data_IF_914735405282
#
_entry.id   IF_914735405282
#
_cell.length_a   1.000
_cell.length_b   1.000
_cell.length_c   1.000
_cell.angle_alpha   90.00
_cell.angle_beta   90.00
_cell.angle_gamma   90.00
#
_symmetry.space_group_name_H-M   'P 1'
#
loop_
_entity.id
_entity.type
_entity.pdbx_description
1 polymer ?
#
# COMPACT_ATOMS: atom_id res chain seq x y z
N UNK A 1 12.25 -27.33 0.39
CA UNK A 1 13.28 -26.70 -0.65
C UNK A 1 12.58 -25.09 -0.90
N UNK A 2 11.20 -25.25 -0.49
CA UNK A 2 10.41 -23.79 -1.44
C UNK A 2 11.15 -22.87 -0.38
N UNK A 3 11.58 -23.33 1.09
CA UNK A 3 11.59 -21.75 1.91
C UNK A 3 12.50 -21.48 1.77
N UNK A 4 13.57 -21.79 1.26
CA UNK A 4 14.73 -21.13 0.44
C UNK A 4 14.72 -19.99 -0.32
N UNK A 5 13.76 -20.86 -1.86
CA UNK A 5 13.46 -19.98 -2.62
C UNK A 5 12.79 -18.88 -2.01
N UNK A 6 11.45 -18.59 -1.34
CA UNK A 6 10.61 -17.54 -0.86
C UNK A 6 11.39 -16.54 -0.09
N UNK A 7 12.71 -17.46 0.68
CA UNK A 7 13.47 -16.15 1.45
C UNK A 7 14.26 -15.16 0.41
N UNK A 8 14.72 -15.66 -0.87
CA UNK A 8 14.98 -14.75 -2.25
C UNK A 8 14.20 -13.77 -2.31
N UNK A 9 12.98 -14.32 -2.26
CA UNK A 9 12.01 -12.94 -3.32
C UNK A 9 11.79 -11.33 -2.24
N UNK A 10 11.61 -10.63 -2.96
CA UNK A 10 11.31 -9.44 -2.24
C UNK A 10 9.89 -8.96 -3.66
N UNK A 11 8.77 -8.69 -2.72
CA UNK A 11 7.70 -8.68 -3.00
C UNK A 11 7.62 -7.26 -3.27
N UNK A 12 6.61 -5.96 -4.13
CA UNK A 12 6.61 -5.12 -3.83
C UNK A 12 5.05 -4.47 -4.92
N UNK A 13 4.58 -3.12 -4.14
CA UNK A 13 3.15 -2.87 -4.33
C UNK A 13 2.65 -1.25 -3.93
N UNK A 14 2.31 -0.71 -5.11
CA UNK A 14 1.86 0.29 -4.79
C UNK A 14 0.03 0.15 -3.71
N UNK A 15 0.08 1.50 -2.63
CA UNK A 15 -0.87 1.22 -1.70
C UNK A 15 -1.61 2.66 -1.58
N UNK A 16 -2.55 3.13 -1.56
CA UNK A 16 -3.41 4.10 -1.37
C UNK A 16 -3.47 4.37 -0.07
N UNK A 17 -3.07 5.25 0.98
CA UNK A 17 -3.77 5.07 2.46
C UNK A 17 -4.22 6.57 2.19
N UNK A 18 -5.76 6.29 2.43
CA UNK A 18 -6.64 7.04 2.71
C UNK A 18 -6.69 7.89 4.06
N UNK A 19 -7.02 9.80 4.09
CA UNK A 19 -6.99 10.02 5.22
C UNK A 19 -8.67 9.95 5.94
N UNK A 20 -9.45 9.25 4.90
CA UNK A 20 -10.96 9.02 5.75
C UNK A 20 -10.82 7.54 5.48
N UNK A 21 -11.59 7.47 6.61
CA UNK A 21 -11.94 5.78 7.05
C UNK A 21 -12.98 5.26 6.43
N UNK A 22 -12.78 4.43 5.60
CA UNK A 22 -12.66 3.50 4.37
C UNK A 22 -14.48 2.78 4.45
N UNK A 23 -15.13 2.79 5.46
CA UNK A 23 -16.97 2.84 5.51
C UNK A 23 -17.48 3.90 5.86
N UNK A 24 -16.62 4.93 6.04
CA UNK A 24 -17.74 6.44 5.99
C UNK A 24 -18.67 6.19 7.43
N UNK A 25 -18.41 4.72 8.41
CA UNK A 25 -19.48 5.22 9.25
C UNK A 25 -18.93 5.40 10.88
N UNK A 26 -19.37 6.11 11.46
CA UNK A 26 -18.85 6.72 12.71
C UNK A 26 -19.80 5.20 13.51
N UNK A 27 -19.47 4.75 14.63
CA UNK A 27 -19.91 3.91 15.54
C UNK A 27 -20.19 4.66 16.69
N UNK A 28 -21.08 4.12 16.61
CA UNK A 28 -21.94 5.02 18.14
C UNK A 28 -22.85 3.32 18.80
N UNK A 29 -23.02 3.35 20.23
CA UNK A 29 -24.04 2.43 20.29
C UNK A 29 -25.43 3.15 20.65
N UNK A 30 -26.09 2.36 20.59
CA UNK A 30 -27.66 2.76 20.37
C UNK A 30 -28.44 1.18 21.04
N UNK A 31 -29.81 1.99 20.82
CA UNK A 31 -30.66 0.64 21.06
C UNK A 31 -31.40 0.63 19.54
N UNK A 32 -32.01 -1.02 19.86
CA UNK A 32 -32.85 -1.51 18.61
C UNK A 32 -33.79 -0.78 18.03
N UNK A 33 -33.24 -0.52 16.58
CA UNK A 33 -34.64 0.20 15.62
C UNK A 33 -33.88 1.34 15.38
N UNK A 34 -32.71 2.19 15.90
CA UNK A 34 -32.42 3.58 16.16
C UNK A 34 -31.63 3.45 14.84
N UNK A 35 -30.86 2.82 13.95
CA UNK A 35 -30.26 2.85 12.86
C UNK A 35 -30.75 3.69 11.55
N UNK A 36 -31.74 3.70 11.33
CA UNK A 36 -32.22 4.89 10.18
C UNK A 36 -32.93 6.07 11.10
N UNK A 37 -33.13 6.48 12.37
CA UNK A 37 -33.39 7.79 12.28
C UNK A 37 -32.54 8.83 12.33
N UNK A 38 -32.99 9.96 11.94
CA UNK A 38 -32.53 11.50 10.81
C UNK A 38 -31.35 12.17 12.04
N UNK A 39 -31.27 11.46 13.38
CA UNK A 39 -29.96 11.90 14.33
C UNK A 39 -29.28 10.54 14.09
N UNK A 40 -29.24 9.82 13.43
CA UNK A 40 -28.52 8.49 13.33
C UNK A 40 -27.86 7.90 12.05
N UNK A 41 -28.22 8.88 11.21
CA UNK A 41 -27.51 8.89 9.67
C UNK A 41 -26.77 9.85 9.30
N UNK A 42 -25.79 9.97 8.56
CA UNK A 42 -25.00 10.92 8.39
C UNK A 42 -24.19 11.08 6.74
N UNK A 43 -25.03 12.05 6.05
CA UNK A 43 -24.57 11.95 4.25
C UNK A 43 -22.93 11.88 4.52
N UNK A 44 -22.28 11.02 3.72
CA UNK A 44 -21.06 10.33 2.98
C UNK A 44 -20.53 11.01 1.74
N UNK A 45 -19.74 11.74 1.44
CA UNK A 45 -18.99 12.06 -0.66
C UNK A 45 -18.68 10.33 -0.61
N UNK A 46 -19.23 10.55 -2.17
CA UNK A 46 -18.73 9.14 -2.54
C UNK A 46 -17.37 8.51 -3.29
N UNK A 47 -17.37 10.46 -3.79
CA UNK A 47 -16.07 10.06 -4.63
C UNK A 47 -14.72 10.27 -3.61
N UNK A 48 -13.66 9.98 -4.82
CA UNK A 48 -12.42 9.43 -4.54
C UNK A 48 -11.58 9.88 -2.56
N UNK A 49 -11.49 9.07 -2.11
CA UNK A 49 -11.06 9.92 -1.00
C UNK A 49 -9.56 9.98 -1.00
N UNK A 50 -9.02 11.57 -0.32
CA UNK A 50 -8.17 12.23 -0.83
C UNK A 50 -7.23 10.96 0.42
N UNK A 51 -5.94 10.88 -0.60
CA UNK A 51 -4.91 9.62 0.27
C UNK A 51 -3.39 10.20 -0.18
N UNK A 52 -2.41 9.32 0.35
CA UNK A 52 -1.40 9.26 -0.08
C UNK A 52 -1.30 7.73 -0.48
N UNK A 53 -0.58 8.13 -1.61
CA UNK A 53 -0.11 7.07 -2.77
C UNK A 53 1.60 6.38 -1.66
N UNK A 54 1.45 5.34 -1.40
CA UNK A 54 3.02 5.05 -1.20
C UNK A 54 3.51 3.36 -1.85
N UNK A 55 4.86 3.74 -2.14
CA UNK A 55 5.53 2.19 -2.44
C UNK A 55 5.96 1.56 -1.41
N UNK A 56 5.86 -0.04 -1.14
CA UNK A 56 6.74 -1.05 -0.26
C UNK A 56 7.23 -1.87 -0.99
N UNK A 57 8.00 -2.54 0.26
CA UNK A 57 8.55 -3.59 -0.35
C UNK A 57 8.56 -4.46 0.82
N UNK A 58 8.63 -5.78 0.85
CA UNK A 58 8.96 -6.93 1.87
C UNK A 58 9.58 -7.84 1.17
N UNK A 59 10.98 -8.73 2.05
CA UNK A 59 11.42 -9.41 1.63
C UNK A 59 11.21 -10.68 3.08
N UNK A 60 11.90 -11.89 3.19
CA UNK A 60 12.25 -12.25 4.37
C UNK A 60 13.31 -11.66 5.32
N UNK A 61 14.51 -11.46 4.52
CA UNK A 61 16.03 -10.37 5.02
C UNK A 61 16.10 -9.57 4.85
N UNK A 62 14.73 -8.61 4.38
CA UNK A 62 15.37 -7.19 3.98
C UNK A 62 14.36 -6.53 3.52
N UNK A 63 13.98 -5.00 4.63
CA UNK A 63 12.69 -4.46 4.35
C UNK A 63 12.97 -3.11 3.26
N UNK A 64 12.77 -3.21 1.96
CA UNK A 64 12.81 -1.64 1.42
C UNK A 64 12.13 -0.94 2.04
N UNK A 65 12.45 0.95 1.86
CA UNK A 65 11.91 2.23 2.90
C UNK A 65 10.42 1.82 2.02
N UNK A 66 9.52 2.56 2.79
CA UNK A 66 8.34 3.02 2.33
C UNK A 66 8.27 4.05 1.53
N UNK A 67 8.33 4.71 0.40
CA UNK A 67 7.98 5.69 -0.18
C UNK A 67 6.90 6.32 -0.41
N UNK A 68 6.93 7.95 -0.11
CA UNK A 68 5.34 8.69 -0.72
C UNK A 68 5.28 8.80 -1.73
N UNK A 69 4.44 8.76 -2.64
CA UNK A 69 4.74 9.26 -4.47
C UNK A 69 3.68 10.09 -4.20
N UNK A 70 4.39 11.20 -4.89
CA UNK A 70 3.26 12.61 -5.39
C UNK A 70 2.18 12.63 -6.51
N UNK A 71 3.10 12.11 -7.30
CA UNK A 71 2.44 11.92 -8.69
C UNK A 71 2.08 10.62 -9.13
N UNK A 72 1.82 10.68 -10.22
CA UNK A 72 1.47 9.18 -11.52
C UNK A 72 2.89 9.34 -11.53
N UNK A 73 3.62 8.34 -11.57
CA UNK A 73 4.73 7.33 -12.35
C UNK A 73 4.63 6.86 -13.52
N UNK A 74 5.64 7.41 -14.59
CA UNK A 74 6.06 6.87 -16.18
C UNK A 74 7.24 6.03 -15.48
N UNK A 75 7.50 5.17 -16.60
CA UNK A 75 8.28 4.03 -16.61
C UNK A 75 10.00 4.75 -16.10
N UNK A 76 10.08 5.58 -16.49
CA UNK A 76 11.54 6.73 -16.45
C UNK A 76 11.77 6.94 -15.26
N UNK A 77 10.85 7.05 -14.27
CA UNK A 77 10.58 7.80 -13.35
C UNK A 77 10.61 6.66 -12.02
N UNK A 78 10.05 5.50 -12.07
CA UNK A 78 9.95 4.64 -11.49
C UNK A 78 10.89 3.56 -11.51
N UNK A 79 12.16 3.77 -12.70
CA UNK A 79 13.57 3.30 -12.27
C UNK A 79 14.53 4.43 -11.80
N UNK A 80 14.49 5.59 -11.86
CA UNK A 80 15.88 6.14 -10.94
C UNK A 80 14.87 6.75 -9.53
N UNK A 81 13.72 6.64 -9.21
CA UNK A 81 13.12 7.12 -8.20
C UNK A 81 12.84 6.38 -7.07
N UNK A 82 12.86 4.65 -7.72
CA UNK A 82 11.78 3.91 -7.16
C UNK A 82 12.56 2.29 -7.01
N UNK A 83 13.29 1.83 -8.19
CA UNK A 83 13.56 0.69 -8.41
C UNK A 83 15.34 0.85 -8.08
N UNK A 84 16.15 2.00 -8.21
CA UNK A 84 17.19 2.14 -8.28
C UNK A 84 17.55 2.36 -6.59
N UNK A 85 17.07 3.24 -6.51
CA UNK A 85 16.97 4.02 -4.80
C UNK A 85 16.89 3.11 -3.63
N UNK A 86 15.45 2.71 -3.93
CA UNK A 86 14.74 1.52 -2.91
C UNK A 86 14.52 0.16 -3.22
N UNK A 87 14.64 -0.17 -4.25
CA UNK A 87 14.53 -1.77 -3.91
C UNK A 87 16.03 -2.49 -4.68
N UNK A 88 16.95 -1.57 -5.44
CA UNK A 88 18.12 -2.59 -5.49
C UNK A 88 18.99 -2.70 -4.59
N UNK A 89 19.22 -1.74 -3.39
CA UNK A 89 19.89 -2.01 -2.02
C UNK A 89 18.90 -3.56 -1.37
N UNK A 90 18.31 -3.64 -1.43
CA UNK A 90 17.46 -4.79 -0.53
C UNK A 90 18.10 -5.87 -1.44
N UNK A 91 17.82 -6.10 -2.98
CA UNK A 91 17.70 -6.98 -3.81
C UNK A 91 19.48 -7.83 -3.67
N UNK A 92 20.67 -6.66 -3.65
CA UNK A 92 21.83 -6.46 -3.60
C UNK A 92 22.55 -7.63 -2.67
N UNK A 93 21.65 -7.62 -1.71
CA UNK A 93 21.45 -8.56 -0.59
C UNK A 93 21.55 -9.84 -0.46
N UNK A 94 20.66 -10.05 -1.72
CA UNK A 94 20.76 -11.62 -1.59
C UNK A 94 21.09 -12.25 -2.68
N UNK A 95 21.22 -13.52 -2.38
CA UNK A 95 22.16 -14.62 -3.25
C UNK A 95 21.15 -14.94 -4.64
N UNK A 96 20.50 -14.99 -4.58
CA UNK A 96 19.09 -15.50 -6.07
C UNK A 96 18.01 -14.04 -5.79
N UNK A 97 18.60 -13.10 -5.68
CA UNK A 97 17.35 -12.42 -5.42
C UNK A 97 16.30 -12.49 -6.65
N UNK A 98 15.37 -12.46 -6.19
CA UNK A 98 13.87 -12.28 -6.93
C UNK A 98 13.02 -11.32 -6.81
N UNK A 99 13.10 -9.94 -7.64
CA UNK A 99 12.31 -9.24 -7.91
C UNK A 99 10.55 -9.32 -8.49
N UNK A 100 9.32 -9.21 -7.31
CA UNK A 100 8.44 -9.19 -7.40
C UNK A 100 7.60 -7.99 -7.77
N UNK A 101 6.80 -7.70 -8.55
CA UNK A 101 6.11 -6.87 -8.88
C UNK A 101 4.83 -7.21 -9.66
N UNK A 102 3.76 -6.41 -9.75
CA UNK A 102 2.78 -6.50 -10.69
C UNK A 102 3.04 -6.15 -12.86
N UNK A 103 1.64 -6.17 -13.27
CA UNK A 103 2.17 -5.80 -14.53
C UNK A 103 1.41 -4.70 -15.04
N UNK A 104 1.51 -3.92 -13.88
CA UNK A 104 0.95 -2.34 -14.56
C UNK A 104 2.02 -1.53 -15.33
#
# INVERSE_FOLDING_TARGET
MWVAQWNEVVFTDESCICFQHHDGRIRVWRHRRERMLNNSVMHHHTGPAPGIMVRGGIGYHCHPPLVRMDDTLNSQRYISELLEPVAFPCLQGLATAIFQQDNA
#
